data_IF_684369511140
#
_entry.id   IF_684369511140
#
_cell.length_a   1.000
_cell.length_b   1.000
_cell.length_c   1.000
_cell.angle_alpha   90.00
_cell.angle_beta   90.00
_cell.angle_gamma   90.00
#
_symmetry.space_group_name_H-M   'P 1'
#
loop_
_entity.id
_entity.type
_entity.pdbx_description
1 polymer ?
#
# COMPACT_ATOMS: atom_id res chain seq x y z
N UNK A 1 19.68 -8.80 36.45
CA UNK A 1 18.34 -8.93 35.83
C UNK A 1 18.96 -9.10 34.23
N UNK A 2 18.51 -10.22 33.38
CA UNK A 2 19.22 -10.23 32.41
C UNK A 2 18.22 -9.77 30.90
N UNK A 3 19.07 -8.88 30.34
CA UNK A 3 18.98 -7.78 29.04
C UNK A 3 18.39 -8.34 27.93
N UNK A 4 17.09 -8.74 27.36
CA UNK A 4 16.76 -9.74 26.31
C UNK A 4 16.76 -8.75 25.09
N UNK A 5 17.81 -8.47 24.02
CA UNK A 5 17.24 -8.05 22.97
C UNK A 5 16.41 -8.13 22.59
N UNK A 6 15.51 -6.72 21.94
CA UNK A 6 14.60 -6.34 21.50
C UNK A 6 14.21 -7.14 20.15
N UNK A 7 15.17 -7.32 19.63
CA UNK A 7 14.77 -8.67 18.49
C UNK A 7 14.44 -9.90 18.78
N UNK A 8 15.39 -10.70 19.76
CA UNK A 8 15.30 -11.73 20.58
C UNK A 8 13.85 -12.20 20.82
N UNK A 9 13.77 -10.71 21.41
CA UNK A 9 11.87 -10.61 22.18
C UNK A 9 10.65 -10.81 21.20
N UNK A 10 11.22 -9.94 19.85
CA UNK A 10 10.16 -9.62 18.60
C UNK A 10 10.01 -11.08 18.12
N UNK A 11 11.22 -12.34 17.52
CA UNK A 11 11.53 -13.18 16.92
C UNK A 11 10.38 -14.27 18.10
N UNK A 12 10.79 -14.34 19.13
CA UNK A 12 9.91 -15.35 20.07
C UNK A 12 8.50 -14.77 20.36
N UNK A 13 7.98 -13.74 20.19
CA UNK A 13 6.25 -13.48 20.08
C UNK A 13 6.46 -13.79 18.43
N UNK A 14 6.72 -13.89 17.52
CA UNK A 14 6.21 -14.24 16.28
C UNK A 14 6.37 -15.82 16.02
N UNK A 15 7.17 -16.06 16.73
CA UNK A 15 6.90 -18.03 17.12
C UNK A 15 5.91 -18.08 18.25
N UNK A 16 5.69 -17.75 19.20
CA UNK A 16 4.67 -17.82 19.97
C UNK A 16 3.03 -17.52 19.86
N UNK A 17 2.81 -17.29 17.93
CA UNK A 17 1.70 -16.79 17.62
C UNK A 17 0.96 -15.29 18.51
N UNK A 18 1.90 -14.46 18.33
CA UNK A 18 1.94 -13.22 19.29
C UNK A 18 1.40 -13.18 20.15
N UNK A 19 1.49 -13.92 21.15
CA UNK A 19 1.04 -13.60 22.63
C UNK A 19 1.22 -12.91 23.17
N UNK A 20 0.71 -11.88 23.53
CA UNK A 20 0.96 -10.46 24.06
C UNK A 20 1.17 -10.58 25.91
N UNK A 21 1.31 -11.83 26.37
CA UNK A 21 1.85 -12.06 27.68
C UNK A 21 2.66 -12.90 27.45
N UNK A 22 3.72 -12.47 28.82
CA UNK A 22 5.12 -13.22 28.80
C UNK A 22 4.63 -14.96 29.44
N UNK A 23 5.22 -16.22 28.79
CA UNK A 23 5.31 -17.33 28.90
C UNK A 23 5.30 -17.59 30.27
N UNK A 24 6.29 -16.89 31.17
CA UNK A 24 7.33 -17.28 32.38
C UNK A 24 6.16 -16.06 33.38
N UNK A 25 6.07 -15.39 33.11
CA UNK A 25 5.17 -14.44 34.09
C UNK A 25 3.93 -14.13 33.89
N UNK A 26 3.29 -14.46 32.62
CA UNK A 26 2.47 -14.17 32.32
C UNK A 26 1.72 -12.55 32.27
N UNK A 27 2.79 -11.75 32.45
CA UNK A 27 2.03 -9.94 32.61
C UNK A 27 2.37 -10.04 30.77
N UNK A 28 1.47 -8.91 30.90
CA UNK A 28 1.82 -8.38 29.31
C UNK A 28 2.34 -7.27 29.16
N UNK A 29 3.20 -7.60 27.98
CA UNK A 29 4.49 -6.65 27.16
C UNK A 29 4.38 -5.35 27.40
N UNK A 30 4.89 -4.51 28.07
CA UNK A 30 4.97 -2.90 27.82
C UNK A 30 5.26 -2.54 26.77
N UNK A 31 4.58 -2.19 25.05
CA UNK A 31 4.70 -1.43 23.96
C UNK A 31 4.72 -0.22 23.92
N UNK A 32 5.52 0.15 23.21
CA UNK A 32 5.65 1.92 22.62
C UNK A 32 4.75 2.13 21.75
N UNK A 33 4.02 1.04 20.87
CA UNK A 33 3.75 1.06 19.46
C UNK A 33 4.86 0.15 18.37
N UNK A 34 4.20 0.37 16.95
CA UNK A 34 4.89 -0.49 16.09
C UNK A 34 6.17 0.80 15.57
N UNK A 35 7.34 0.49 15.39
CA UNK A 35 8.35 0.84 14.55
C UNK A 35 8.76 0.18 12.99
N UNK A 36 8.87 0.63 12.13
CA UNK A 36 9.66 -0.15 11.10
C UNK A 36 10.89 -1.04 11.30
N UNK A 37 11.17 -1.45 10.85
CA UNK A 37 12.67 -2.27 11.05
C UNK A 37 13.50 -1.92 10.11
N UNK A 38 14.50 -1.66 10.48
CA UNK A 38 15.77 -1.08 9.07
C UNK A 38 15.74 -1.67 7.88
N UNK A 39 15.60 -1.25 6.74
CA UNK A 39 15.42 -1.80 5.38
C UNK A 39 16.26 -3.25 5.36
N UNK A 40 17.23 -3.42 5.82
CA UNK A 40 17.93 -4.36 5.32
C UNK A 40 17.50 -5.63 5.97
N UNK A 41 16.75 -5.50 6.90
CA UNK A 41 15.74 -6.47 7.87
C UNK A 41 14.48 -7.15 6.96
N UNK A 42 14.21 -6.37 6.48
CA UNK A 42 12.77 -6.49 5.65
C UNK A 42 12.61 -7.46 4.35
N UNK A 43 12.07 -8.22 4.86
CA UNK A 43 11.79 -9.81 3.81
C UNK A 43 11.67 -9.33 2.56
N UNK A 44 12.30 -9.98 1.49
CA UNK A 44 12.42 -9.80 -0.05
C UNK A 44 10.62 -9.89 -0.59
N UNK A 45 10.15 -9.19 -0.89
CA UNK A 45 8.93 -8.85 -1.62
C UNK A 45 8.90 -10.27 -3.02
N UNK A 46 7.42 -10.83 -2.04
CA UNK A 46 7.42 -12.19 -2.95
C UNK A 46 6.36 -11.60 -3.88
N UNK A 47 6.91 -11.32 -5.25
CA UNK A 47 6.44 -10.79 -6.55
C UNK A 47 5.93 -11.99 -7.11
N UNK A 48 4.86 -12.38 -7.22
CA UNK A 48 4.01 -13.21 -8.30
C UNK A 48 4.50 -12.81 -9.41
N UNK A 49 3.67 -13.40 -10.59
CA UNK A 49 3.86 -13.32 -11.85
C UNK A 49 2.31 -12.32 -12.19
N UNK A 50 1.14 -12.00 -11.24
CA UNK A 50 0.10 -11.61 -11.32
C UNK A 50 0.37 -10.14 -10.94
N UNK A 51 1.16 -10.30 -10.28
CA UNK A 51 1.72 -8.66 -9.95
C UNK A 51 2.38 -7.99 -11.22
N UNK A 52 3.76 -8.61 -11.78
CA UNK A 52 4.27 -7.80 -13.20
C UNK A 52 2.95 -7.38 -13.89
N UNK A 53 2.03 -8.62 -14.54
CA UNK A 53 0.82 -8.55 -15.00
C UNK A 53 -0.21 -7.13 -15.08
N UNK A 54 -0.55 -6.89 -13.30
CA UNK A 54 -1.15 -5.87 -13.11
C UNK A 54 -0.33 -4.51 -13.28
N UNK A 55 1.16 -4.13 -13.03
CA UNK A 55 1.80 -3.29 -13.11
C UNK A 55 1.92 -3.02 -14.42
N UNK A 56 1.84 -4.11 -15.20
CA UNK A 56 1.74 -3.95 -17.04
C UNK A 56 0.79 -3.50 -17.44
N UNK A 57 -0.16 -4.35 -17.28
CA UNK A 57 -1.55 -3.46 -17.41
C UNK A 57 -1.55 -1.62 -16.97
N UNK A 58 -1.26 -1.70 -16.22
CA UNK A 58 -1.85 -0.39 -15.16
C UNK A 58 -0.59 0.31 -16.43
N UNK A 59 0.73 0.56 -16.38
CA UNK A 59 1.60 1.26 -17.56
C UNK A 59 0.31 1.27 -18.77
N UNK A 60 -0.09 0.12 -19.54
CA UNK A 60 -0.56 -0.17 -20.76
C UNK A 60 -1.78 0.98 -20.93
N UNK A 61 -2.65 0.48 -19.75
CA UNK A 61 -3.81 1.86 -19.55
C UNK A 61 -3.60 3.23 -19.49
N UNK A 62 -2.20 3.97 -18.57
CA UNK A 62 -1.31 4.89 -18.69
C UNK A 62 -1.79 5.32 -20.35
N UNK A 63 -0.84 4.59 -20.62
CA UNK A 63 -0.73 4.76 -22.18
C UNK A 63 -2.00 5.23 -23.29
N UNK A 64 -2.81 4.17 -22.93
CA UNK A 64 -3.70 4.25 -23.68
C UNK A 64 -4.16 5.36 -23.35
N UNK A 65 -4.49 5.75 -21.76
CA UNK A 65 -5.51 7.34 -21.28
C UNK A 65 -4.78 8.42 -21.85
N UNK A 66 -3.23 8.59 -21.85
CA UNK A 66 -3.22 9.88 -22.77
C UNK A 66 -3.29 10.00 -24.23
N UNK A 67 -2.91 8.64 -24.59
CA UNK A 67 -3.61 8.70 -26.06
C UNK A 67 -4.88 9.18 -26.56
N UNK A 68 -5.74 8.50 -25.79
CA UNK A 68 -7.40 9.44 -25.77
C UNK A 68 -7.59 10.63 -25.27
N UNK A 69 -6.60 10.96 -24.15
CA UNK A 69 -6.71 12.87 -23.95
C UNK A 69 -6.09 13.62 -24.91
N UNK A 70 -4.56 13.07 -25.74
CA UNK A 70 -4.27 13.61 -26.77
C UNK A 70 -5.01 13.64 -27.64
N UNK A 71 -5.62 13.02 -28.43
CA UNK A 71 -6.90 12.59 -29.78
C UNK A 71 -7.99 13.39 -29.48
N UNK A 72 -8.26 13.72 -27.57
CA UNK A 72 -9.36 14.69 -27.85
C UNK A 72 -9.67 16.07 -27.50
N UNK A 73 -7.81 16.56 -27.86
CA UNK A 73 -6.84 17.74 -27.89
C UNK A 73 -7.11 18.20 -29.20
N UNK A 74 -6.87 17.32 -30.04
CA UNK A 74 -6.34 17.62 -31.33
C UNK A 74 -7.47 17.52 -32.15
N UNK A 75 -8.75 17.04 -31.91
CA UNK A 75 -10.07 17.04 -32.36
C UNK A 75 -11.08 18.04 -31.71
N UNK A 76 -10.32 19.31 -31.42
CA UNK A 76 -10.76 20.25 -30.57
C UNK A 76 -11.62 20.07 -29.87
N UNK A 77 -12.04 18.81 -29.39
CA UNK A 77 -13.24 18.56 -28.91
C UNK A 77 -14.12 19.47 -27.58
N UNK A 78 -13.10 20.15 -27.05
CA UNK A 78 -13.68 20.72 -25.99
C UNK A 78 -13.79 22.22 -26.54
N UNK A 79 -13.62 23.07 -27.33
CA UNK A 79 -13.80 24.19 -28.04
C UNK A 79 -15.05 23.69 -28.70
N UNK A 80 -15.07 22.89 -29.62
CA UNK A 80 -15.88 22.34 -30.40
C UNK A 80 -17.50 22.44 -29.93
N UNK A 81 -17.26 21.63 -28.60
CA UNK A 81 -18.70 21.55 -27.59
C UNK A 81 -19.04 22.67 -26.48
N UNK A 82 -17.97 23.33 -26.22
CA UNK A 82 -18.62 24.17 -25.05
C UNK A 82 -18.03 25.65 -25.62
N UNK A 83 -17.32 26.24 -27.02
CA UNK A 83 -16.88 27.40 -27.55
C UNK A 83 -18.15 27.69 -28.23
N UNK A 84 -17.85 26.39 -29.40
CA UNK A 84 -19.37 26.71 -30.38
C UNK A 84 -20.28 26.22 -30.17
N UNK A 85 -20.84 25.00 -29.10
CA UNK A 85 -21.55 24.80 -28.68
C UNK A 85 -22.52 23.78 -30.00
N UNK A 86 -21.53 22.99 -30.48
CA UNK A 86 -22.37 21.98 -31.09
C UNK A 86 -22.91 20.56 -30.61
N UNK A 87 -23.42 20.00 -31.07
CA UNK A 87 -24.05 18.71 -30.20
C UNK A 87 -22.71 17.44 -30.74
N UNK A 88 -22.27 16.39 -29.50
CA UNK A 88 -20.84 15.63 -29.54
C UNK A 88 -21.54 14.68 -31.20
N UNK A 89 -20.67 14.41 -31.44
CA UNK A 89 -20.76 13.29 -32.83
C UNK A 89 -20.56 11.92 -31.78
N UNK A 90 -21.89 10.98 -32.15
CA UNK A 90 -21.31 9.38 -31.83
C UNK A 90 -19.77 9.06 -31.95
N UNK A 91 -19.02 9.21 -32.45
CA UNK A 91 -17.55 9.01 -32.17
C UNK A 91 -17.06 9.81 -30.67
N UNK A 92 -17.01 10.87 -30.56
CA UNK A 92 -16.87 11.74 -29.65
C UNK A 92 -17.66 10.90 -27.97
N UNK A 93 -18.60 10.49 -27.84
CA UNK A 93 -19.78 9.74 -26.97
C UNK A 93 -18.63 8.37 -26.76
N UNK A 94 -18.44 7.59 -27.66
CA UNK A 94 -17.71 6.69 -27.79
C UNK A 94 -16.44 6.54 -27.18
N UNK A 95 -15.83 8.16 -27.24
CA UNK A 95 -14.21 8.08 -26.68
C UNK A 95 -14.35 8.45 -25.07
N UNK A 96 -15.66 9.39 -25.29
CA UNK A 96 -15.63 9.74 -23.30
C UNK A 96 -15.72 8.31 -22.68
N UNK A 97 -16.43 7.27 -23.11
CA UNK A 97 -17.70 6.63 -22.38
C UNK A 97 -15.71 5.13 -22.28
N UNK A 98 -15.28 4.97 -23.65
CA UNK A 98 -13.69 4.50 -23.34
C UNK A 98 -13.00 5.05 -22.12
N UNK A 99 -12.73 6.37 -22.25
CA UNK A 99 -11.90 6.85 -21.33
C UNK A 99 -12.43 7.08 -19.91
N UNK A 100 -13.25 6.80 -20.21
CA UNK A 100 -13.96 6.84 -18.28
C UNK A 100 -13.73 5.06 -17.57
N UNK A 101 -13.89 4.62 -18.57
CA UNK A 101 -13.78 3.35 -18.31
C UNK A 101 -11.95 2.72 -18.32
N UNK A 102 -10.96 3.79 -18.77
CA UNK A 102 -9.92 3.36 -18.62
C UNK A 102 -9.30 3.93 -17.60
N UNK A 103 -10.13 5.15 -17.37
CA UNK A 103 -9.94 5.81 -15.52
C UNK A 103 -10.31 4.68 -14.41
N UNK A 104 -11.36 4.55 -14.62
CA UNK A 104 -12.21 3.46 -13.35
C UNK A 104 -11.16 2.12 -12.91
N UNK A 105 -10.88 1.48 -14.40
CA UNK A 105 -9.75 0.76 -14.59
C UNK A 105 -8.55 1.09 -13.49
N UNK A 106 -7.66 1.90 -14.40
CA UNK A 106 -6.84 2.93 -13.87
C UNK A 106 -6.35 2.88 -12.22
N UNK A 107 -7.89 3.47 -12.04
CA UNK A 107 -8.35 3.89 -10.45
C UNK A 107 -7.90 2.40 -9.57
N UNK A 108 -8.58 1.35 -10.16
CA UNK A 108 -8.76 0.37 -9.31
C UNK A 108 -7.23 -0.84 -9.58
N UNK A 109 -6.52 -0.73 -10.27
CA UNK A 109 -5.51 -0.91 -10.06
C UNK A 109 -4.46 -0.48 -9.59
N UNK A 110 -4.42 1.30 -9.31
CA UNK A 110 -3.68 1.53 -8.32
C UNK A 110 -3.75 1.38 -7.30
N UNK A 111 -5.30 1.25 -6.90
CA UNK A 111 -5.83 1.06 -5.65
C UNK A 111 -5.05 -0.34 -4.95
N UNK A 112 -5.29 -1.53 -5.74
CA UNK A 112 -5.03 -2.77 -5.61
C UNK A 112 -3.21 -3.21 -5.20
N UNK A 113 -2.51 -1.89 -6.42
CA UNK A 113 -1.40 -1.96 -6.04
C UNK A 113 -0.96 -1.28 -4.44
N UNK A 114 -1.38 -0.27 -4.06
CA UNK A 114 -1.52 0.54 -3.59
C UNK A 114 -1.69 -0.32 -1.71
N UNK A 115 -2.82 -0.94 -1.76
CA UNK A 115 -3.38 -1.76 -0.66
C UNK A 115 -1.87 -2.94 -0.45
N UNK A 116 -1.64 -3.59 -1.63
CA UNK A 116 -0.45 -4.51 -1.69
C UNK A 116 0.95 -4.00 -0.89
N UNK A 117 1.16 -2.94 -1.91
CA UNK A 117 2.33 -2.20 -0.63
C UNK A 117 1.93 -1.90 0.93
N UNK A 118 0.76 -1.66 0.76
CA UNK A 118 0.91 -1.10 2.25
C UNK A 118 0.29 -2.53 3.19
N UNK A 119 0.05 -3.43 2.80
CA UNK A 119 0.08 -4.78 3.63
C UNK A 119 1.62 -5.28 3.51
N UNK A 120 2.16 -5.39 2.70
CA UNK A 120 3.35 -5.11 2.46
C UNK A 120 4.57 -4.64 3.94
N UNK A 121 4.41 -3.50 4.02
CA UNK A 121 4.96 -2.40 4.87
C UNK A 121 3.99 -2.84 6.23
N UNK A 122 3.08 -2.50 6.18
CA UNK A 122 2.68 -3.27 7.96
C UNK A 122 3.20 -4.61 8.14
N UNK A 123 3.71 -5.45 7.17
CA UNK A 123 3.97 -6.41 7.86
C UNK A 123 5.67 -6.72 8.04
N UNK A 124 6.38 -5.22 7.70
CA UNK A 124 7.61 -4.96 7.97
C UNK A 124 7.44 -4.44 9.80
N UNK A 125 6.81 -4.22 10.08
CA UNK A 125 6.57 -3.83 11.38
C UNK A 125 6.79 -4.40 12.74
N UNK A 126 8.02 -3.94 12.86
CA UNK A 126 8.01 -4.93 14.78
C UNK A 126 7.52 -3.99 15.95
N UNK A 127 7.20 -4.83 17.11
CA UNK A 127 6.79 -4.04 18.02
C UNK A 127 8.02 -3.51 18.71
N UNK A 128 7.84 -2.39 19.29
CA UNK A 128 8.61 -1.79 20.10
C UNK A 128 8.29 -2.16 21.31
N UNK A 129 9.00 -2.58 22.41
CA UNK A 129 9.24 -2.82 23.54
C UNK A 129 9.00 -1.86 24.63
N UNK A 130 8.73 -0.99 25.54
CA UNK A 130 9.54 -0.73 27.31
C UNK A 130 9.24 -1.11 28.16
N UNK A 131 9.91 -0.82 28.90
CA UNK A 131 9.79 -1.00 30.29
C UNK A 131 8.72 -0.98 31.07
N UNK A 132 8.49 -2.53 31.79
CA UNK A 132 7.18 -2.15 32.16
C UNK A 132 7.19 -1.30 33.56
N UNK A 133 6.07 -0.09 33.69
CA UNK A 133 6.33 0.81 34.91
C UNK A 133 6.26 -0.06 36.39
N UNK A 134 6.40 -1.45 36.21
CA UNK A 134 6.50 -2.11 37.41
C UNK A 134 7.79 -2.42 38.39
N UNK A 135 8.86 -2.61 37.08
CA UNK A 135 10.50 -2.54 36.52
C UNK A 135 10.71 -1.13 36.60
N UNK A 136 10.10 0.12 36.35
CA UNK A 136 10.80 1.59 36.83
C UNK A 136 10.70 1.70 37.78
N UNK A 137 9.40 0.95 38.49
CA UNK A 137 9.37 1.25 39.84
C UNK A 137 10.44 0.45 41.22
N UNK A 138 10.59 -0.55 40.66
CA UNK A 138 11.72 -1.14 41.39
C UNK A 138 13.23 -0.72 41.44
N UNK A 139 13.08 0.11 40.07
CA UNK A 139 15.22 0.76 39.84
C UNK A 139 14.87 2.09 40.85
N UNK A 140 13.82 2.61 41.29
CA UNK A 140 13.64 3.97 41.80
C UNK A 140 13.49 3.90 43.67
#
# INVERSE_FOLDING_TARGET
>A
MGDIHEHCLNEWLLRSNNNDRCEICQEKYSKSGNILQPIWKWQKPQIEMTNIVEASSVICLSICLWYMITLTIEREFFDRIFVAGLPPRSPDIARILVTLLIISTLIGGLMNIAMRIWHYINKQRATRFIDSDINKKAMK
#
